data_IF_501115661607
#
_entry.id   IF_501115661607
#
_cell.length_a   1.000
_cell.length_b   1.000
_cell.length_c   1.000
_cell.angle_alpha   90.00
_cell.angle_beta   90.00
_cell.angle_gamma   90.00
#
_symmetry.space_group_name_H-M   'P 1'
#
loop_
_entity.id
_entity.type
_entity.pdbx_description
1 polymer ?
#
# COMPACT_ATOMS: atom_id res chain seq x y z
N UNK A 1 9.59 -0.90 -5.62
CA UNK A 1 9.59 0.66 -5.13
C UNK A 1 10.19 1.25 -4.06
N UNK A 2 10.10 0.41 -3.07
CA UNK A 2 11.16 0.93 -1.84
C UNK A 2 12.75 1.25 -2.24
N UNK A 3 13.58 0.74 -2.75
CA UNK A 3 15.01 0.72 -3.20
C UNK A 3 15.20 1.81 -4.47
N UNK A 4 14.04 2.10 -4.64
CA UNK A 4 14.35 2.95 -5.86
C UNK A 4 13.26 4.37 -6.16
N UNK A 5 11.87 4.12 -6.13
CA UNK A 5 11.01 5.40 -6.38
C UNK A 5 11.06 6.31 -4.68
N UNK A 6 10.99 5.42 -3.56
CA UNK A 6 11.03 6.04 -2.30
C UNK A 6 12.26 6.25 -1.29
N UNK A 7 13.25 6.65 -2.46
CA UNK A 7 14.60 7.43 -2.37
C UNK A 7 14.63 8.87 -2.89
N UNK A 8 13.71 9.06 -3.62
CA UNK A 8 13.65 10.15 -4.23
C UNK A 8 13.20 11.50 -3.38
N UNK A 9 13.87 12.55 -3.13
CA UNK A 9 13.64 13.35 -1.89
C UNK A 9 12.30 14.26 -1.45
N UNK A 10 11.93 14.24 -3.11
CA UNK A 10 10.92 15.32 -3.19
C UNK A 10 9.66 14.38 -2.70
N UNK A 11 9.80 13.18 -3.24
CA UNK A 11 8.99 12.01 -2.63
C UNK A 11 8.63 11.86 -0.85
N UNK A 12 9.75 11.60 -0.37
CA UNK A 12 10.34 11.52 1.21
C UNK A 12 9.98 12.73 1.46
N UNK A 13 9.95 14.08 1.12
CA UNK A 13 9.86 14.86 1.65
C UNK A 13 8.13 15.20 1.60
N UNK A 14 7.41 14.74 0.86
CA UNK A 14 6.07 15.05 0.31
C UNK A 14 5.65 13.39 1.46
N UNK A 15 5.43 12.51 1.41
CA UNK A 15 5.39 11.61 2.19
C UNK A 15 5.76 11.85 3.91
N UNK A 16 6.70 12.53 4.00
CA UNK A 16 6.94 12.87 5.65
C UNK A 16 6.30 14.01 6.26
N UNK A 17 5.11 14.79 5.30
CA UNK A 17 4.98 16.32 5.75
C UNK A 17 3.14 16.01 5.55
N UNK A 18 3.01 14.99 4.60
CA UNK A 18 1.38 15.05 3.90
C UNK A 18 0.49 13.78 4.12
N UNK A 19 1.27 12.60 4.55
CA UNK A 19 1.04 11.52 4.53
C UNK A 19 1.70 10.54 5.84
N UNK A 20 0.99 9.29 5.84
CA UNK A 20 1.57 8.39 6.55
C UNK A 20 1.85 7.01 5.67
N UNK A 21 3.01 6.79 5.21
CA UNK A 21 3.64 6.06 5.00
C UNK A 21 3.71 4.73 5.50
N UNK A 22 3.31 3.48 5.14
CA UNK A 22 3.55 2.21 5.77
C UNK A 22 3.98 1.45 4.66
N UNK A 23 4.92 0.64 4.78
CA UNK A 23 5.68 -0.57 4.15
C UNK A 23 4.59 -1.60 4.73
N UNK A 24 4.57 -2.88 3.53
CA UNK A 24 3.28 -3.88 3.82
C UNK A 24 4.20 -4.87 3.61
N UNK A 25 4.68 -6.01 3.53
CA UNK A 25 5.37 -7.19 3.60
C UNK A 25 4.43 -8.25 3.42
N UNK A 26 3.98 -8.84 1.88
CA UNK A 26 2.58 -9.64 1.56
C UNK A 26 2.74 -11.24 1.97
N UNK A 27 4.72 -11.19 1.94
CA UNK A 27 4.74 -12.42 2.00
C UNK A 27 5.06 -12.95 3.98
N UNK A 28 4.96 -11.66 4.47
CA UNK A 28 5.48 -11.97 6.02
C UNK A 28 4.69 -12.98 6.63
N UNK A 29 5.44 -14.11 7.38
CA UNK A 29 3.93 -14.81 8.40
C UNK A 29 3.60 -14.05 9.59
N UNK A 30 4.13 -13.39 10.13
CA UNK A 30 3.85 -12.16 11.69
C UNK A 30 2.24 -11.75 10.90
N UNK A 31 1.75 -11.71 12.27
CA UNK A 31 0.51 -11.38 12.06
C UNK A 31 -0.14 -10.32 12.26
N UNK A 32 -1.08 -9.69 12.05
CA UNK A 32 -1.51 -8.00 11.68
C UNK A 32 -2.87 -8.07 12.41
N UNK A 33 -3.17 -6.98 13.30
CA UNK A 33 -4.47 -6.75 14.09
C UNK A 33 -4.46 -5.35 13.24
N UNK A 34 -5.40 -6.30 12.92
CA UNK A 34 -6.29 -4.24 11.90
C UNK A 34 -7.68 -4.50 11.98
N UNK A 35 -8.64 -3.33 12.67
CA UNK A 35 -9.84 -2.81 12.93
C UNK A 35 -10.66 -4.53 13.72
N UNK A 36 -9.96 -4.29 14.46
CA UNK A 36 -10.50 -6.00 15.96
C UNK A 36 -10.12 -7.10 15.21
N UNK A 37 -9.74 -7.24 14.27
CA UNK A 37 -9.07 -8.58 13.72
C UNK A 37 -7.62 -8.88 13.38
N UNK A 38 -7.93 -10.46 13.42
CA UNK A 38 -6.00 -10.72 13.39
C UNK A 38 -6.00 -11.51 11.83
N UNK A 39 -5.13 -10.64 11.27
CA UNK A 39 -4.91 -11.24 9.91
C UNK A 39 -3.55 -11.96 9.70
N UNK A 40 -3.51 -13.43 9.58
CA UNK A 40 -2.56 -14.27 9.35
C UNK A 40 -1.86 -14.54 7.53
N UNK A 41 -0.68 -15.23 8.01
CA UNK A 41 -0.64 -15.50 6.45
C UNK A 41 -1.10 -16.62 6.19
N UNK A 42 -1.39 -16.89 4.77
CA UNK A 42 -2.43 -17.90 4.18
C UNK A 42 -1.55 -18.40 3.15
N UNK A 43 -0.81 -19.59 3.34
CA UNK A 43 0.05 -20.37 2.87
C UNK A 43 -1.11 -21.06 1.40
N UNK A 44 -0.95 -20.94 -0.07
CA UNK A 44 -1.10 -20.95 -1.14
C UNK A 44 -0.25 -21.81 -1.92
N UNK A 45 0.73 -22.57 -1.45
CA UNK A 45 1.51 -23.45 -1.80
C UNK A 45 2.58 -23.93 -0.85
N UNK A 46 3.68 -24.85 -1.67
CA UNK A 46 5.09 -25.35 -0.87
C UNK A 46 5.74 -23.96 -0.03
N UNK A 47 5.87 -23.24 -1.14
CA UNK A 47 6.84 -21.87 -0.69
C UNK A 47 6.01 -20.85 -0.85
N UNK A 48 4.84 -20.76 -1.17
CA UNK A 48 3.87 -19.84 -1.18
C UNK A 48 2.57 -19.40 -0.66
N UNK A 49 2.13 -18.09 -0.14
CA UNK A 49 1.25 -18.16 0.78
C UNK A 49 1.32 -16.62 0.56
N UNK A 50 0.30 -15.65 0.64
CA UNK A 50 -0.29 -14.31 0.72
C UNK A 50 -0.48 -13.79 2.03
N UNK A 51 -0.47 -12.86 3.01
CA UNK A 51 -0.91 -12.23 4.02
C UNK A 51 -2.36 -11.83 3.83
N UNK A 52 -3.39 -12.54 4.18
CA UNK A 52 -4.52 -12.67 4.81
C UNK A 52 -5.15 -10.83 4.46
N UNK A 53 -4.82 -9.61 5.32
CA UNK A 53 -4.58 -8.17 4.86
C UNK A 53 -4.42 -7.88 3.22
N UNK A 54 -3.81 -8.56 2.92
CA UNK A 54 -2.99 -7.88 1.56
C UNK A 54 -4.63 -7.97 0.64
N UNK A 55 -4.94 -9.29 0.95
CA UNK A 55 -6.35 -10.00 -0.10
C UNK A 55 -7.79 -9.36 0.59
N UNK A 56 -7.47 -9.33 1.77
CA UNK A 56 -8.83 -8.47 2.26
C UNK A 56 -9.22 -6.76 1.22
N UNK A 57 -7.99 -6.20 1.77
CA UNK A 57 -7.45 -4.51 1.30
C UNK A 57 -7.48 -4.56 -0.18
N UNK A 58 -7.62 -5.43 -1.30
CA UNK A 58 -7.28 -5.96 -2.63
C UNK A 58 -8.48 -6.59 -3.05
N UNK A 59 -9.66 -6.49 -2.02
CA UNK A 59 -10.78 -7.43 -2.64
C UNK A 59 -11.67 -6.38 -2.71
N UNK A 60 -11.90 -5.13 -2.56
CA UNK A 60 -12.31 -3.52 -3.19
C UNK A 60 -12.01 -3.14 -4.29
N UNK A 61 -11.13 -3.54 -4.76
CA UNK A 61 -10.02 -3.40 -5.98
C UNK A 61 -9.22 -3.53 -7.19
N UNK A 62 -9.87 -5.05 -6.97
CA UNK A 62 -9.54 -5.74 -7.76
C UNK A 62 -8.24 -6.59 -8.02
N UNK A 63 -7.89 -7.29 -9.00
CA UNK A 63 -6.65 -8.04 -9.38
C UNK A 63 -5.25 -7.54 -8.32
N UNK A 64 -4.82 -8.23 -7.19
CA UNK A 64 -3.58 -8.18 -6.36
C UNK A 64 -2.29 -8.41 -7.66
N UNK A 65 -1.91 -7.63 -7.65
CA UNK A 65 -0.56 -7.56 -8.27
C UNK A 65 0.47 -6.81 -7.58
N UNK A 66 1.38 -7.16 -7.07
CA UNK A 66 2.76 -6.41 -6.87
C UNK A 66 3.81 -6.38 -7.45
N UNK A 67 4.04 -5.09 -6.98
CA UNK A 67 4.11 -4.19 -6.11
C UNK A 67 2.67 -3.50 -6.11
N UNK A 68 2.32 -2.95 -4.88
CA UNK A 68 1.07 -2.12 -5.68
C UNK A 68 0.88 -1.33 -4.23
N UNK A 69 0.04 0.17 -4.63
CA UNK A 69 -0.05 0.96 -3.64
C UNK A 69 -1.56 1.16 -2.95
N UNK A 70 -1.90 0.96 -1.77
CA UNK A 70 -3.19 1.63 -1.79
C UNK A 70 -3.24 3.14 -0.56
N UNK A 71 -3.98 4.22 -1.02
CA UNK A 71 -3.92 5.31 -0.04
C UNK A 71 -5.46 5.17 0.72
N UNK A 72 -5.49 5.19 1.84
CA UNK A 72 -6.55 5.75 2.72
C UNK A 72 -6.90 7.35 3.55
N UNK A 73 -8.11 7.34 3.49
CA UNK A 73 -8.45 8.66 3.96
C UNK A 73 -8.32 8.38 5.62
N UNK A 74 -8.95 9.43 6.36
CA UNK A 74 -8.79 9.33 7.62
C UNK A 74 -9.64 8.56 8.37
N UNK A 75 -10.71 8.54 7.84
CA UNK A 75 -11.94 7.25 8.37
C UNK A 75 -11.40 5.61 7.53
N UNK A 76 -10.30 5.51 7.03
CA UNK A 76 -9.82 4.10 6.46
C UNK A 76 -10.30 3.52 5.77
N UNK A 77 -11.02 4.39 5.08
CA UNK A 77 -11.62 3.98 3.69
C UNK A 77 -10.75 4.23 2.35
N UNK A 78 -10.34 3.16 1.38
CA UNK A 78 -9.56 3.18 0.17
C UNK A 78 -10.08 4.18 -0.88
N UNK A 79 -9.51 5.46 -1.10
CA UNK A 79 -9.29 6.47 -1.63
C UNK A 79 -8.92 6.07 -3.17
N UNK A 80 -7.51 5.60 -2.98
CA UNK A 80 -6.82 4.68 -4.26
C UNK A 80 -6.18 3.69 -4.56
N UNK A 81 -6.02 2.79 -5.02
CA UNK A 81 -5.64 1.45 -5.61
C UNK A 81 -4.49 1.78 -7.04
N UNK A 82 -3.23 1.33 -7.22
CA UNK A 82 -2.78 1.15 -8.18
C UNK A 82 -2.02 -0.33 -7.62
N UNK A 83 -2.26 -0.99 -9.08
CA UNK A 83 -1.20 -2.49 -9.34
C UNK A 83 0.01 -2.22 -9.69
N UNK A 84 1.13 -2.73 -10.09
CA UNK A 84 2.90 -1.99 -10.93
C UNK A 84 3.32 -0.94 -10.22
N UNK A 85 4.19 -1.11 -10.52
CA UNK A 85 5.33 0.03 -10.68
C UNK A 85 4.99 1.27 -11.06
N UNK A 86 5.28 2.66 -9.83
CA UNK A 86 5.23 3.60 -10.00
C UNK A 86 6.32 4.12 -10.84
N UNK A 87 6.40 5.12 -11.68
CA UNK A 87 7.88 6.04 -11.92
C UNK A 87 7.47 7.15 -11.23
N UNK A 88 9.08 7.77 -10.30
CA UNK A 88 8.78 9.11 -9.15
C UNK A 88 7.90 10.37 -9.99
N UNK A 89 7.65 10.39 -11.10
CA UNK A 89 6.84 11.79 -11.65
C UNK A 89 5.36 11.18 -12.19
N UNK A 90 5.07 9.97 -12.12
CA UNK A 90 3.64 9.23 -11.89
C UNK A 90 3.32 9.38 -10.09
N UNK A 91 4.41 8.60 -9.66
CA UNK A 91 3.48 8.74 -7.86
C UNK A 91 3.66 10.90 -7.73
N UNK A 92 4.60 11.29 -8.04
CA UNK A 92 4.33 12.73 -7.51
C UNK A 92 3.18 13.38 -7.93
N UNK A 93 2.48 12.80 -9.33
CA UNK A 93 1.51 13.20 -9.77
C UNK A 93 0.18 12.80 -8.77
N UNK A 94 0.35 11.05 -8.52
CA UNK A 94 -0.32 10.67 -7.30
C UNK A 94 -0.87 11.32 -6.33
N UNK A 95 0.62 11.52 -5.52
CA UNK A 95 0.32 12.04 -4.14
C UNK A 95 -0.15 13.61 -3.80
N UNK A 96 0.16 14.80 -5.35
CA UNK A 96 -0.18 15.69 -5.51
C UNK A 96 -1.53 15.64 -5.59
N UNK A 97 -2.49 14.91 -6.29
CA UNK A 97 -3.90 14.87 -6.29
C UNK A 97 -4.51 14.87 -5.23
N UNK A 98 -4.01 13.79 -4.59
CA UNK A 98 -4.88 13.19 -3.44
C UNK A 98 -4.76 14.03 -1.94
N UNK A 99 -3.30 14.84 -1.90
CA UNK A 99 -3.34 15.99 -1.32
C UNK A 99 -4.70 16.96 -1.11
N UNK A 100 -4.61 17.08 -2.91
CA UNK A 100 -5.85 18.57 -2.87
C UNK A 100 -7.19 18.01 -2.76
N UNK A 101 -7.36 16.06 -2.66
CA UNK A 101 -9.12 15.60 -2.53
C UNK A 101 -9.28 15.98 -1.18
N UNK A 102 -8.34 15.14 -0.38
CA UNK A 102 -8.22 14.79 1.39
C UNK A 102 -8.36 15.93 1.83
N UNK A 103 -7.64 16.83 1.66
CA UNK A 103 -8.26 18.15 2.55
C UNK A 103 -9.58 19.16 2.11
#
# INVERSE_FOLDING_TARGET
>A
MQQTTLVYSTIVNTLNSDFYYISFDIDSPDDVNYKGRTFSYKPTGPTTGIHELALELSSYSGVLEPPFLLVFNSQNDVVFHHSGLLRNEELIEVLSRLKRSLN
#
